data_IF_785871334370
#
_entry.id   IF_785871334370
#
_cell.length_a   1.000
_cell.length_b   1.000
_cell.length_c   1.000
_cell.angle_alpha   90.00
_cell.angle_beta   90.00
_cell.angle_gamma   90.00
#
_symmetry.space_group_name_H-M   'P 1'
#
loop_
_entity.id
_entity.type
_entity.pdbx_description
1 polymer ?
#
# COMPACT_ATOMS: atom_id res chain seq x y z
N UNK A 1 69.93 5.81 18.60
CA UNK A 1 70.47 5.47 17.65
C UNK A 1 70.12 5.92 15.90
N UNK A 2 70.33 7.30 15.71
CA UNK A 2 71.53 7.16 14.59
C UNK A 2 70.79 7.16 13.11
N UNK A 3 70.70 7.81 12.38
CA UNK A 3 71.56 9.14 11.49
C UNK A 3 70.96 8.28 9.95
N UNK A 4 70.55 8.91 9.15
CA UNK A 4 71.04 10.09 8.47
C UNK A 4 70.70 9.59 6.78
N UNK A 5 70.21 10.89 6.02
CA UNK A 5 70.14 11.76 5.46
C UNK A 5 71.61 11.80 4.44
N UNK A 6 71.14 12.66 2.70
CA UNK A 6 71.73 13.41 1.78
C UNK A 6 70.54 13.49 0.67
N UNK A 7 70.29 14.38 0.69
CA UNK A 7 70.77 15.44 -0.65
C UNK A 7 71.75 14.67 -1.66
N UNK A 8 70.92 15.65 -3.05
CA UNK A 8 71.94 16.40 -3.80
C UNK A 8 71.47 16.60 -5.05
N UNK A 9 70.56 17.41 -5.37
CA UNK A 9 71.22 18.51 -6.49
C UNK A 9 70.73 18.35 -8.03
N UNK A 10 70.31 19.16 -8.29
CA UNK A 10 70.43 20.07 -9.00
C UNK A 10 71.15 20.04 -11.02
N UNK A 11 70.04 20.51 -11.76
CA UNK A 11 70.40 20.07 -13.34
C UNK A 11 69.27 21.40 -13.99
N UNK A 12 69.64 22.87 -13.72
CA UNK A 12 69.04 23.95 -14.47
C UNK A 12 69.80 23.57 -15.96
N UNK A 13 68.79 23.84 -17.11
CA UNK A 13 69.16 24.65 -18.36
C UNK A 13 68.20 24.85 -19.05
N UNK A 14 67.81 26.48 -18.79
CA UNK A 14 67.30 27.37 -19.78
C UNK A 14 67.72 26.88 -21.09
N UNK A 15 66.94 27.17 -22.84
CA UNK A 15 67.30 27.61 -23.59
C UNK A 15 65.36 28.22 -24.16
N UNK A 16 65.59 29.50 -24.54
CA UNK A 16 65.44 30.07 -25.73
C UNK A 16 63.59 30.24 -26.54
N UNK A 17 62.92 30.69 -26.34
CA UNK A 17 61.83 31.84 -27.33
C UNK A 17 61.99 31.12 -28.72
N UNK A 18 60.96 31.02 -29.10
CA UNK A 18 60.43 31.28 -30.43
C UNK A 18 59.02 31.83 -30.27
N UNK A 19 58.94 33.26 -30.74
CA UNK A 19 57.58 34.28 -30.97
C UNK A 19 56.78 32.88 -32.38
N UNK A 20 55.99 32.72 -32.66
CA UNK A 20 54.98 32.59 -33.77
C UNK A 20 53.56 33.11 -33.47
N UNK A 21 53.75 34.12 -33.25
CA UNK A 21 52.12 35.04 -33.55
C UNK A 21 51.02 33.92 -34.92
N UNK A 22 49.97 33.53 -34.78
CA UNK A 22 48.73 33.51 -35.21
C UNK A 22 47.53 33.69 -34.22
N UNK A 23 47.06 34.18 -35.09
CA UNK A 23 45.95 34.87 -35.32
C UNK A 23 44.67 33.90 -34.69
N UNK A 24 43.94 33.69 -33.69
CA UNK A 24 42.59 34.12 -33.29
C UNK A 24 41.42 32.95 -34.23
N UNK A 25 40.76 32.47 -32.97
CA UNK A 25 39.35 31.41 -33.30
C UNK A 25 39.22 31.51 -31.41
N UNK A 26 38.05 32.80 -31.25
CA UNK A 26 37.45 33.08 -29.91
C UNK A 26 36.69 31.68 -30.61
N UNK A 27 36.76 30.15 -29.92
CA UNK A 27 35.56 29.71 -29.62
C UNK A 27 35.26 29.91 -28.10
N UNK A 28 34.16 29.95 -27.77
CA UNK A 28 33.76 30.20 -26.68
C UNK A 28 33.54 29.15 -26.04
N UNK A 29 33.74 28.73 -24.73
CA UNK A 29 33.15 27.49 -24.44
C UNK A 29 31.57 27.44 -24.17
N UNK A 30 31.26 26.50 -25.20
CA UNK A 30 29.47 26.04 -25.22
C UNK A 30 29.30 25.06 -24.12
N UNK A 31 28.67 25.85 -22.87
CA UNK A 31 27.93 25.35 -22.08
C UNK A 31 26.85 24.41 -22.36
N UNK A 32 27.16 22.84 -22.75
CA UNK A 32 26.37 22.20 -22.74
C UNK A 32 25.42 21.67 -21.38
N UNK A 33 24.54 22.49 -21.71
CA UNK A 33 23.31 22.12 -20.79
C UNK A 33 23.44 20.76 -20.79
N UNK A 34 23.89 19.62 -20.00
CA UNK A 34 23.21 18.53 -19.53
C UNK A 34 21.86 19.19 -18.72
N UNK A 35 20.90 18.43 -20.16
CA UNK A 35 19.41 18.31 -19.96
C UNK A 35 19.53 16.68 -19.24
N UNK A 36 19.45 17.14 -17.34
CA UNK A 36 18.83 16.44 -16.96
C UNK A 36 17.77 15.14 -17.70
N UNK A 37 18.18 14.54 -18.21
CA UNK A 37 17.04 13.29 -18.39
C UNK A 37 16.37 13.15 -16.97
N UNK A 38 14.85 13.25 -17.72
CA UNK A 38 13.30 13.11 -16.70
C UNK A 38 13.68 11.70 -15.58
N UNK A 39 13.98 11.99 -14.70
CA UNK A 39 13.93 10.89 -13.86
C UNK A 39 13.01 9.82 -13.95
N UNK A 40 12.81 9.01 -14.54
CA UNK A 40 12.02 7.87 -14.88
C UNK A 40 11.32 7.33 -13.63
N UNK A 41 10.79 8.64 -12.79
CA UNK A 41 10.05 8.22 -11.94
C UNK A 41 8.90 8.79 -11.92
N UNK A 42 8.53 9.58 -12.66
CA UNK A 42 7.12 10.18 -12.60
C UNK A 42 6.28 9.15 -12.78
N UNK A 43 5.46 8.92 -11.66
CA UNK A 43 3.91 8.08 -11.63
C UNK A 43 3.22 8.38 -12.99
N UNK A 44 3.23 7.66 -13.72
CA UNK A 44 2.42 7.74 -15.29
C UNK A 44 0.86 7.64 -15.18
N UNK A 45 0.24 7.98 -13.44
CA UNK A 45 -0.67 8.29 -13.20
C UNK A 45 -1.62 9.25 -13.22
N UNK A 46 -1.17 10.21 -13.18
CA UNK A 46 -1.51 11.66 -13.24
C UNK A 46 -2.32 12.15 -12.00
N UNK A 47 -2.07 10.51 -10.80
CA UNK A 47 -2.39 10.94 -9.30
C UNK A 47 -1.55 11.44 -8.65
N UNK A 48 -1.43 12.38 -7.16
CA UNK A 48 -0.21 12.50 -6.82
C UNK A 48 -0.77 12.26 -5.18
N UNK A 49 -0.08 11.40 -4.84
CA UNK A 49 0.16 11.04 -3.00
C UNK A 49 1.02 11.43 -2.45
N UNK A 50 1.27 11.59 -0.87
CA UNK A 50 2.06 11.99 -0.02
C UNK A 50 2.87 10.98 -0.14
N UNK A 51 4.24 10.47 0.19
CA UNK A 51 5.16 9.75 0.59
C UNK A 51 4.98 8.69 1.54
N UNK A 52 4.79 7.27 1.48
CA UNK A 52 4.44 6.74 2.92
C UNK A 52 5.18 7.05 3.55
N UNK A 53 4.66 7.19 5.45
CA UNK A 53 5.52 7.53 6.52
C UNK A 53 6.33 6.73 7.07
N UNK A 54 7.81 7.21 7.14
CA UNK A 54 8.45 6.64 7.84
C UNK A 54 8.31 5.79 9.25
N UNK A 55 7.22 6.65 9.98
CA UNK A 55 7.50 5.40 11.18
C UNK A 55 6.42 3.86 10.63
N UNK A 56 6.16 3.42 9.59
CA UNK A 56 5.92 2.31 8.96
C UNK A 56 6.59 1.05 9.41
N UNK A 57 8.26 1.57 9.09
CA UNK A 57 9.66 1.19 9.03
C UNK A 57 9.87 0.49 10.48
N UNK A 58 8.85 1.05 11.77
CA UNK A 58 9.26 0.27 12.91
C UNK A 58 8.29 -1.20 13.31
N UNK A 59 7.63 -1.24 12.13
CA UNK A 59 7.06 -2.86 11.80
C UNK A 59 7.57 -3.14 11.15
N UNK A 60 8.16 -5.17 11.14
CA UNK A 60 8.70 -5.15 10.05
C UNK A 60 7.82 -5.46 9.20
N UNK A 61 7.68 -5.32 7.41
CA UNK A 61 6.66 -6.09 6.86
C UNK A 61 6.01 -7.62 6.54
N UNK A 62 7.36 -8.07 6.89
CA UNK A 62 7.33 -9.28 6.13
C UNK A 62 6.36 -10.16 7.72
N UNK A 63 6.95 -9.84 8.41
CA UNK A 63 6.16 -10.45 10.05
C UNK A 63 4.75 -9.97 9.88
N UNK A 64 4.70 -8.74 9.74
CA UNK A 64 3.10 -8.40 9.50
C UNK A 64 2.50 -9.16 8.47
N UNK A 65 3.28 -9.52 7.21
CA UNK A 65 2.69 -9.72 5.98
C UNK A 65 2.45 -11.64 6.78
N UNK A 66 3.47 -11.96 7.63
CA UNK A 66 2.44 -13.64 8.06
C UNK A 66 2.17 -13.30 9.06
N UNK A 67 1.68 -12.24 10.05
CA UNK A 67 0.48 -12.56 10.74
C UNK A 67 -0.81 -12.43 10.52
N UNK A 68 -0.66 -11.73 9.24
CA UNK A 68 -2.05 -11.16 8.62
C UNK A 68 -2.50 -12.83 7.51
N UNK A 69 -1.55 -13.82 7.05
CA UNK A 69 -1.52 -14.71 6.16
C UNK A 69 -2.39 -15.76 7.11
N UNK A 70 -1.78 -16.22 8.74
CA UNK A 70 -2.07 -16.72 9.88
C UNK A 70 -3.56 -16.63 10.09
N UNK A 71 -3.91 -15.51 10.69
CA UNK A 71 -5.24 -14.87 10.64
C UNK A 71 -5.97 -14.91 9.58
N UNK A 72 -6.10 -14.76 8.53
CA UNK A 72 -7.27 -14.86 7.16
C UNK A 72 -6.92 -16.53 7.75
N UNK A 73 -5.99 -17.09 7.22
CA UNK A 73 -6.52 -18.66 7.39
C UNK A 73 -7.34 -19.36 8.94
N UNK A 74 -6.62 -18.43 9.79
CA UNK A 74 -8.22 -19.12 10.83
C UNK A 74 -9.51 -18.54 10.55
N UNK A 75 -9.59 -17.34 10.30
CA UNK A 75 -11.18 -16.69 10.08
C UNK A 75 -11.53 -17.55 8.98
N UNK A 76 -10.88 -18.03 7.76
CA UNK A 76 -11.33 -19.08 7.28
C UNK A 76 -11.64 -20.45 7.80
N UNK A 77 -11.12 -20.82 8.43
CA UNK A 77 -11.25 -22.23 9.41
C UNK A 77 -12.49 -21.92 10.31
N UNK A 78 -12.86 -20.91 10.79
CA UNK A 78 -13.82 -20.54 11.59
C UNK A 78 -15.00 -20.78 10.97
N UNK A 79 -15.07 -20.18 9.47
CA UNK A 79 -16.19 -19.41 8.59
C UNK A 79 -16.01 -20.85 8.02
N UNK A 80 -15.72 -21.79 7.57
CA UNK A 80 -15.62 -23.22 7.42
C UNK A 80 -16.62 -23.74 8.16
N UNK A 81 -16.01 -24.13 9.82
CA UNK A 81 -16.81 -24.83 11.13
C UNK A 81 -18.45 -23.90 11.17
N UNK A 82 -18.79 -22.97 10.65
CA UNK A 82 -19.81 -22.03 10.61
C UNK A 82 -20.79 -22.73 9.14
N UNK A 83 -20.59 -23.21 8.28
CA UNK A 83 -20.93 -23.13 7.27
C UNK A 83 -20.93 -21.71 6.37
N UNK A 84 -20.11 -21.02 6.52
CA UNK A 84 -20.04 -19.44 6.36
C UNK A 84 -18.98 -18.86 5.63
N UNK A 85 -18.13 -20.07 5.38
CA UNK A 85 -16.93 -19.74 3.49
C UNK A 85 -17.37 -20.22 2.56
N UNK A 86 -17.55 -19.19 1.47
CA UNK A 86 -18.16 -19.85 -0.04
C UNK A 86 -16.94 -20.29 -0.44
N UNK A 87 -17.86 -21.96 -0.79
CA UNK A 87 -16.98 -22.56 -1.60
C UNK A 87 -16.80 -22.13 -2.60
N UNK A 88 -15.49 -22.80 -3.43
CA UNK A 88 -15.10 -22.19 -4.99
C UNK A 88 -16.17 -21.87 -5.92
N UNK A 89 -16.51 -22.67 -6.05
CA UNK A 89 -17.86 -22.72 -7.01
C UNK A 89 -19.06 -21.53 -6.71
N UNK A 90 -18.97 -20.73 -5.60
CA UNK A 90 -20.21 -19.72 -5.43
C UNK A 90 -19.78 -18.80 -6.29
N UNK A 91 -21.00 -18.56 -7.18
CA UNK A 91 -20.98 -17.42 -8.14
C UNK A 91 -20.47 -15.77 -7.53
N UNK A 92 -20.67 -15.55 -6.30
CA UNK A 92 -20.32 -14.37 -5.78
C UNK A 92 -18.49 -14.29 -5.44
N UNK A 93 -18.46 -15.38 -4.93
CA UNK A 93 -16.52 -15.53 -5.03
C UNK A 93 -15.65 -15.40 -6.60
N UNK A 94 -16.44 -16.06 -7.68
CA UNK A 94 -16.18 -16.11 -8.46
C UNK A 94 -16.09 -14.64 -9.65
N UNK A 95 -16.92 -14.17 -9.05
CA UNK A 95 -17.51 -12.93 -9.31
C UNK A 95 -16.26 -12.21 -8.66
N UNK A 96 -15.87 -11.87 -7.61
CA UNK A 96 -14.72 -10.94 -7.17
C UNK A 96 -13.49 -11.44 -7.05
N UNK A 97 -13.31 -12.78 -7.47
CA UNK A 97 -12.07 -13.14 -8.06
C UNK A 97 -11.35 -13.23 -9.87
N UNK A 98 -12.95 -12.85 -10.24
CA UNK A 98 -12.43 -12.00 -11.80
C UNK A 98 -11.75 -10.61 -11.52
N UNK A 99 -13.03 -10.01 -10.51
CA UNK A 99 -12.84 -8.58 -10.20
C UNK A 99 -11.24 -8.15 -10.03
N UNK A 100 -10.65 -8.93 -9.08
CA UNK A 100 -9.77 -8.87 -8.04
C UNK A 100 -8.34 -9.22 -9.19
N UNK A 101 -8.66 -10.22 -10.16
CA UNK A 101 -7.54 -10.61 -11.53
C UNK A 101 -7.70 -9.26 -12.27
N UNK A 102 -8.41 -8.74 -12.22
CA UNK A 102 -8.33 -7.46 -13.41
C UNK A 102 -7.55 -6.33 -12.53
N UNK A 103 -7.67 -6.21 -11.29
CA UNK A 103 -6.94 -5.12 -10.39
C UNK A 103 -5.27 -5.35 -10.27
N UNK A 104 -5.04 -6.75 -9.80
CA UNK A 104 -3.97 -6.92 -9.32
C UNK A 104 -3.17 -6.39 -10.25
N UNK A 105 -2.64 -6.82 -11.36
CA UNK A 105 -1.67 -6.44 -12.42
C UNK A 105 -1.53 -4.70 -11.97
N UNK A 106 -2.23 -3.80 -11.57
CA UNK A 106 -1.49 -2.49 -11.53
C UNK A 106 -1.25 -2.07 -9.78
N UNK A 107 -1.12 -2.81 -9.18
CA UNK A 107 -0.92 -2.97 -7.71
C UNK A 107 0.55 -2.80 -7.49
N UNK A 108 1.26 -2.97 -8.46
CA UNK A 108 2.83 -3.32 -8.43
C UNK A 108 3.19 -1.10 -8.64
N UNK A 109 2.25 -0.62 -9.03
CA UNK A 109 2.46 0.62 -9.05
C UNK A 109 2.93 1.71 -8.23
N UNK A 110 1.92 1.02 -6.89
CA UNK A 110 2.00 1.53 -5.38
C UNK A 110 2.91 0.78 -4.87
N UNK A 111 2.82 -0.31 -4.79
CA UNK A 111 4.11 -1.42 -4.08
C UNK A 111 4.67 -2.25 -4.71
N UNK A 112 5.58 -2.05 -4.79
CA UNK A 112 6.67 -3.06 -5.64
C UNK A 112 6.73 -4.23 -5.30
N UNK A 113 6.72 -4.55 -3.74
CA UNK A 113 6.74 -5.92 -3.23
C UNK A 113 5.30 -6.62 -3.39
N UNK A 114 3.98 -5.64 -3.82
CA UNK A 114 2.95 -6.73 -4.27
C UNK A 114 2.64 -7.78 -5.13
N UNK A 115 3.92 -7.61 -5.82
CA UNK A 115 4.28 -8.38 -7.41
C UNK A 115 4.88 -9.77 -6.33
N UNK A 116 4.95 -9.94 -4.90
CA UNK A 116 5.58 -11.17 -4.12
C UNK A 116 4.66 -11.58 -3.51
N UNK A 117 3.33 -10.89 -3.39
CA UNK A 117 2.05 -11.16 -2.15
C UNK A 117 1.52 -12.17 -2.59
N UNK A 118 0.93 -13.32 -2.03
CA UNK A 118 0.46 -14.64 -2.81
C UNK A 118 -1.31 -13.86 -2.48
N UNK A 119 -1.69 -13.25 -2.91
CA UNK A 119 -3.07 -12.70 -3.30
C UNK A 119 -4.08 -13.97 -3.14
N UNK A 120 -5.28 -13.82 -2.28
CA UNK A 120 -6.04 -14.33 -2.05
C UNK A 120 -7.17 -13.43 -1.80
N UNK A 121 -8.77 -14.01 -2.32
CA UNK A 121 -9.98 -13.17 -2.17
C UNK A 121 -10.98 -14.88 -1.59
N UNK A 122 -11.61 -14.06 -0.98
CA UNK A 122 -12.67 -15.12 0.04
C UNK A 122 -13.59 -14.07 0.22
N UNK A 123 -15.02 -15.05 0.09
CA UNK A 123 -16.16 -14.71 0.20
C UNK A 123 -16.50 -15.21 2.19
N UNK A 124 -17.47 -14.25 2.55
CA UNK A 124 -17.60 -14.90 4.12
C UNK A 124 -19.02 -14.96 4.30
N UNK A 125 -19.86 -15.61 4.12
CA UNK A 125 -21.07 -15.53 4.61
C UNK A 125 -21.58 -15.21 5.68
N UNK A 126 -21.79 -13.40 5.67
CA UNK A 126 -22.08 -12.79 7.29
C UNK A 126 -22.83 -11.62 6.32
N UNK A 127 -24.00 -11.27 7.23
CA UNK A 127 -24.61 -10.17 6.73
C UNK A 127 -24.65 -8.76 7.48
N UNK A 128 -22.88 -8.86 7.77
CA UNK A 128 -21.88 -7.65 8.12
C UNK A 128 -21.71 -6.97 5.92
N UNK A 129 -22.02 -5.17 6.64
CA UNK A 129 -21.97 -4.50 5.69
C UNK A 129 -20.19 -4.03 5.45
N UNK A 130 -19.37 -4.95 4.86
CA UNK A 130 -17.69 -4.79 5.19
C UNK A 130 -17.31 -5.26 4.33
N UNK A 131 -16.09 -5.46 3.89
CA UNK A 131 -15.13 -6.15 3.11
C UNK A 131 -13.27 -5.56 3.84
N UNK A 132 -12.25 -6.08 3.36
CA UNK A 132 -10.98 -5.77 4.01
C UNK A 132 -9.93 -6.47 3.06
N UNK A 133 -8.67 -5.52 2.89
CA UNK A 133 -7.51 -6.19 2.46
C UNK A 133 -6.50 -6.07 4.01
N UNK A 134 -5.70 -7.77 3.96
CA UNK A 134 -4.91 -7.18 4.37
C UNK A 134 -3.46 -7.34 4.33
N UNK A 135 -2.34 -7.08 5.14
CA UNK A 135 -1.27 -7.04 4.38
C UNK A 135 -0.77 -8.48 3.82
N UNK A 136 -0.18 -8.55 2.76
CA UNK A 136 -0.11 -9.79 1.86
C UNK A 136 -0.86 -9.83 1.03
N UNK A 137 -1.42 -9.10 0.30
CA UNK A 137 -2.44 -9.24 0.12
C UNK A 137 -3.99 -10.09 -0.06
N UNK A 138 -4.36 -10.61 1.74
CA UNK A 138 -5.40 -11.18 1.88
C UNK A 138 -6.82 -10.13 1.94
N UNK A 139 -7.66 -10.37 0.53
CA UNK A 139 -9.14 -9.70 0.73
C UNK A 139 -10.10 -10.44 0.98
N UNK A 140 -10.84 -9.84 2.14
CA UNK A 140 -12.37 -10.72 2.20
C UNK A 140 -13.70 -10.05 2.30
N UNK A 141 -14.50 -10.36 1.23
CA UNK A 141 -15.53 -9.92 1.10
C UNK A 141 -16.69 -10.47 2.09
N UNK A 142 -17.53 -9.82 2.83
CA UNK A 142 -18.79 -10.46 3.60
C UNK A 142 -19.94 -10.46 2.62
N UNK A 143 -20.85 -11.11 2.47
CA UNK A 143 -21.97 -11.57 1.72
C UNK A 143 -22.50 -10.21 1.30
N UNK A 144 -22.90 -9.75 3.03
CA UNK A 144 -24.03 -8.74 3.41
C UNK A 144 -24.02 -6.88 2.77
N UNK A 145 -22.33 -7.09 2.27
CA UNK A 145 -22.25 -6.03 1.50
C UNK A 145 -22.56 -5.77 -0.18
N UNK A 146 -22.15 -7.33 -0.28
CA UNK A 146 -22.72 -7.33 -2.12
C UNK A 146 -24.78 -7.10 -2.41
N UNK A 147 -24.92 -8.39 -0.82
CA UNK A 147 -26.55 -8.15 -1.01
C UNK A 147 -26.99 -6.85 -1.02
N UNK A 148 -27.02 -6.50 0.60
CA UNK A 148 -27.77 -5.47 0.81
C UNK A 148 -27.60 -4.26 0.37
N UNK A 149 -26.23 -3.54 -0.27
CA UNK A 149 -26.13 -2.52 -1.46
C UNK A 149 -26.25 -2.75 -2.72
N UNK A 150 -26.70 -3.93 -2.62
CA UNK A 150 -26.60 -4.29 -4.50
C UNK A 150 -26.18 -3.95 -5.29
N UNK A 151 -24.38 -4.50 -5.17
CA UNK A 151 -23.19 -3.73 -5.36
C UNK A 151 -23.05 -4.45 -7.12
N UNK A 152 -22.73 -3.33 -7.98
CA UNK A 152 -22.42 -3.69 -9.14
C UNK A 152 -20.72 -4.07 -9.40
N UNK A 153 -20.56 -5.13 -10.59
CA UNK A 153 -19.12 -4.89 -10.63
C UNK A 153 -18.12 -3.86 -10.60
N UNK A 154 -18.76 -2.47 -11.07
CA UNK A 154 -17.87 -1.37 -11.21
C UNK A 154 -17.62 -0.66 -9.55
N UNK A 155 -19.04 -1.35 -8.85
CA UNK A 155 -18.70 -0.64 -7.38
C UNK A 155 -18.22 -1.45 -6.41
N UNK A 156 -17.96 -2.95 -6.60
CA UNK A 156 -17.05 -3.81 -5.88
C UNK A 156 -16.11 -3.52 -6.55
N UNK A 157 -15.54 -3.24 -7.55
CA UNK A 157 -14.06 -2.72 -8.19
C UNK A 157 -13.61 -1.76 -7.13
N UNK A 158 -14.48 -0.45 -6.90
CA UNK A 158 -14.43 0.39 -6.31
C UNK A 158 -13.99 0.08 -4.51
N UNK A 159 -14.70 -0.56 -4.14
CA UNK A 159 -14.41 -0.99 -2.66
C UNK A 159 -12.86 -2.07 -2.24
N UNK A 160 -13.05 -3.16 -3.56
CA UNK A 160 -11.72 -3.59 -3.75
C UNK A 160 -10.12 -2.86 -3.41
N UNK A 161 -10.02 -2.29 -4.65
CA UNK A 161 -9.20 -1.11 -5.18
C UNK A 161 -9.01 -0.36 -4.10
N UNK A 162 -9.95 0.32 -2.90
CA UNK A 162 -9.64 1.12 -1.47
C UNK A 162 -9.01 -0.03 -0.80
N UNK A 163 -9.45 -0.85 -0.06
CA UNK A 163 -9.11 -1.92 0.16
C UNK A 163 -7.97 -2.37 -0.06
N UNK A 164 -7.47 -2.95 -1.46
CA UNK A 164 -5.88 -2.94 -1.88
C UNK A 164 -5.03 -1.71 -1.50
N UNK A 165 -5.76 -0.38 -1.83
CA UNK A 165 -4.24 0.79 -0.96
C UNK A 165 -4.34 0.83 -0.13
N UNK A 166 -5.30 0.57 0.79
CA UNK A 166 -4.95 0.37 2.32
C UNK A 166 -3.60 -0.59 2.15
N UNK A 167 -3.52 -1.77 2.21
CA UNK A 167 -2.91 -2.42 2.41
C UNK A 167 -1.37 -2.03 0.90
N UNK A 168 -1.38 -1.71 0.37
CA UNK A 168 -0.65 -1.19 -0.68
C UNK A 168 0.72 0.12 0.19
N UNK A 169 -0.63 0.64 0.47
CA UNK A 169 0.30 2.37 1.21
C UNK A 169 0.74 1.37 2.49
N UNK A 170 0.69 0.47 3.12
CA UNK A 170 1.03 -0.22 3.97
C UNK A 170 0.03 0.45 5.20
N UNK A 171 -1.26 1.50 5.61
CA UNK A 171 -1.97 1.89 6.32
C UNK A 171 -1.60 1.17 7.88
N UNK A 172 -2.28 -0.06 7.72
CA UNK A 172 -2.13 -0.84 9.10
C UNK A 172 -0.56 -0.78 9.70
N UNK A 173 0.07 -0.90 9.04
CA UNK A 173 1.46 -0.86 9.35
C UNK A 173 1.78 0.55 10.34
N UNK A 174 1.62 1.61 9.45
CA UNK A 174 1.64 2.91 10.16
C UNK A 174 1.43 3.32 11.31
N UNK A 175 -0.09 2.42 11.31
CA UNK A 175 -1.23 2.79 12.29
C UNK A 175 -0.79 2.04 13.70
N UNK A 176 0.21 0.51 13.68
CA UNK A 176 0.62 0.10 14.34
C UNK A 176 1.97 0.63 14.98
N UNK A 177 2.58 1.09 13.82
CA UNK A 177 3.80 1.94 14.72
C UNK A 177 3.30 3.17 15.53
N UNK A 178 2.22 3.80 15.20
CA UNK A 178 1.89 5.57 15.59
C UNK A 178 1.43 4.29 17.05
N UNK A 179 0.60 3.63 17.14
CA UNK A 179 0.02 2.88 18.52
C UNK A 179 1.32 2.45 19.02
N UNK A 180 1.94 2.08 19.12
CA UNK A 180 3.34 1.84 19.91
C UNK A 180 4.03 2.94 20.66
N UNK A 181 4.14 3.63 19.60
CA UNK A 181 4.72 4.94 20.12
C UNK A 181 3.98 5.70 21.33
N UNK A 182 2.36 5.88 21.04
CA UNK A 182 1.34 6.36 21.82
C UNK A 182 1.44 5.03 23.62
N UNK A 183 2.03 4.22 23.37
CA UNK A 183 1.66 3.39 24.39
C UNK A 183 0.36 2.47 24.54
N UNK A 184 -0.29 3.03 23.21
CA UNK A 184 -1.70 2.39 22.79
C UNK A 184 -1.66 0.87 22.25
N UNK A 185 -1.74 0.02 22.33
CA UNK A 185 -1.61 -1.41 21.54
C UNK A 185 0.00 -2.01 21.56
N UNK A 186 1.05 -1.67 22.37
CA UNK A 186 1.84 -2.32 22.70
C UNK A 186 2.18 -4.48 23.13
N UNK A 187 1.35 -4.17 23.03
CA UNK A 187 0.41 -5.43 23.39
C UNK A 187 0.52 -6.67 22.27
N UNK A 188 -0.70 -5.65 21.16
CA UNK A 188 -0.75 -5.94 19.54
C UNK A 188 0.61 -6.27 19.24
N UNK A 189 1.52 -5.61 19.46
CA UNK A 189 2.45 -5.51 18.53
C UNK A 189 3.78 -6.76 18.93
N UNK A 190 3.51 -6.43 20.29
CA UNK A 190 4.78 -7.36 20.80
C UNK A 190 4.36 -8.97 20.20
N UNK A 191 2.81 -9.13 20.60
CA UNK A 191 2.17 -10.52 19.90
C UNK A 191 2.54 -10.60 18.39
N UNK A 192 2.63 -9.57 17.60
CA UNK A 192 2.37 -10.06 16.06
C UNK A 192 4.41 -10.34 15.48
N UNK A 193 4.90 -9.71 16.69
CA UNK A 193 6.36 -9.49 16.69
C UNK A 193 6.91 -11.20 17.24
N UNK A 194 6.04 -11.61 18.09
CA UNK A 194 6.87 -12.79 19.20
C UNK A 194 7.24 -12.64 20.17
N UNK A 195 6.82 -11.09 20.54
CA UNK A 195 7.83 -10.68 21.90
C UNK A 195 6.73 -11.41 22.55
N UNK A 196 5.69 -11.83 22.90
CA UNK A 196 4.53 -12.22 24.06
C UNK A 196 4.43 -13.46 24.38
N UNK A 197 3.80 -14.16 25.37
CA UNK A 197 3.38 -15.23 25.69
C UNK A 197 2.26 -15.85 24.87
N UNK A 198 2.25 -16.69 23.57
CA UNK A 198 2.06 -17.03 22.55
C UNK A 198 0.49 -17.77 23.15
N UNK A 199 -0.33 -17.96 24.13
CA UNK A 199 -1.20 -19.15 24.02
C UNK A 199 -2.67 -18.63 24.23
N UNK A 200 -2.73 -17.17 24.48
CA UNK A 200 -4.45 -16.56 25.06
C UNK A 200 -4.34 -15.15 23.50
N UNK A 201 -3.78 -15.08 22.87
CA UNK A 201 -3.38 -13.37 22.82
C UNK A 201 -3.72 -13.45 20.82
N UNK A 202 -3.67 -14.52 20.18
CA UNK A 202 -3.54 -14.94 18.72
C UNK A 202 -5.28 -14.79 18.38
N UNK A 203 -6.42 -15.09 18.95
CA UNK A 203 -7.54 -15.12 18.53
C UNK A 203 -7.96 -13.51 18.39
N UNK A 204 -7.66 -12.53 19.38
CA UNK A 204 -7.69 -11.27 19.11
C UNK A 204 -7.43 -9.96 18.70
N UNK A 205 -6.34 -10.83 18.04
CA UNK A 205 -5.39 -9.72 16.88
C UNK A 205 -5.41 -9.93 15.66
N UNK A 206 -5.95 -10.49 15.34
CA UNK A 206 -6.96 -11.14 14.02
C UNK A 206 -8.04 -9.88 13.74
N UNK A 207 -9.00 -10.24 14.71
CA UNK A 207 -9.95 -9.19 14.60
C UNK A 207 -9.50 -7.72 14.99
N UNK A 208 -8.62 -6.90 15.10
CA UNK A 208 -7.89 -5.92 15.14
C UNK A 208 -7.24 -5.32 14.03
N UNK A 209 -6.70 -5.99 13.03
CA UNK A 209 -6.37 -5.89 12.07
C UNK A 209 -7.23 -5.35 10.70
N UNK A 210 -8.52 -6.28 10.96
CA UNK A 210 -9.96 -5.75 10.40
C UNK A 210 -10.60 -4.56 11.38
N UNK A 211 -9.85 -4.25 12.12
CA UNK A 211 -10.66 -3.27 13.09
C UNK A 211 -10.43 -1.94 13.44
N UNK A 212 -8.58 -1.64 12.59
CA UNK A 212 -8.15 -0.95 12.41
C UNK A 212 -9.12 0.35 11.88
N UNK A 213 -9.10 1.98 12.47
CA UNK A 213 -9.46 2.54 12.50
C UNK A 213 -8.14 3.26 11.47
N UNK A 214 -8.67 4.09 10.14
CA UNK A 214 -7.82 5.06 9.20
C UNK A 214 -7.83 6.44 9.81
N UNK A 215 -7.18 7.09 9.27
CA UNK A 215 -6.99 8.33 9.09
C UNK A 215 -7.64 9.07 8.06
N UNK A 216 -8.14 10.37 7.92
CA UNK A 216 -8.82 10.86 7.23
C UNK A 216 -7.74 10.94 5.13
N UNK A 217 -6.83 11.36 6.00
CA UNK A 217 -5.88 11.02 5.53
C UNK A 217 -5.77 10.17 4.44
N UNK A 218 -5.14 9.04 5.41
CA UNK A 218 -5.50 7.79 4.63
C UNK A 218 -6.54 7.10 3.81
N UNK A 219 -7.69 7.62 4.20
CA UNK A 219 -8.80 7.07 3.67
C UNK A 219 -9.19 8.14 2.36
N UNK A 220 -8.67 9.22 2.03
CA UNK A 220 -8.52 10.22 0.90
C UNK A 220 -7.58 9.39 0.05
N UNK A 221 -5.91 8.99 0.77
CA UNK A 221 -5.29 8.24 -0.54
C UNK A 221 -5.42 7.19 -0.63
N UNK A 222 -6.35 6.14 -0.05
CA UNK A 222 -7.15 4.94 -0.39
C UNK A 222 -7.82 5.23 -1.67
N UNK A 223 -9.31 6.21 -1.43
CA UNK A 223 -9.56 6.24 -2.62
C UNK A 223 -9.07 7.07 -3.71
N UNK A 224 -8.23 7.60 -3.84
CA UNK A 224 -7.41 7.99 -4.90
C UNK A 224 -7.03 6.82 -5.98
N UNK A 225 -6.07 6.56 -5.20
CA UNK A 225 -5.28 4.76 -5.46
C UNK A 225 -6.38 3.77 -5.70
N UNK A 226 -7.30 3.73 -5.19
CA UNK A 226 -8.57 2.82 -5.52
C UNK A 226 -9.06 2.94 -6.95
N UNK A 227 -9.25 4.44 -7.07
CA UNK A 227 -9.98 4.91 -8.48
C UNK A 227 -9.12 4.01 -9.39
N UNK A 228 -7.60 4.78 -9.01
CA UNK A 228 -6.73 4.74 -10.01
C UNK A 228 -6.39 3.17 -10.90
N UNK A 229 -6.54 2.13 -9.65
CA UNK A 229 -6.25 0.87 -9.60
C UNK A 229 -7.70 -0.05 -10.61
N UNK A 230 -8.96 0.82 -10.29
CA UNK A 230 -9.98 0.33 -10.58
C UNK A 230 -10.24 0.58 -12.29
N UNK A 231 -10.08 1.80 -12.57
CA UNK A 231 -10.09 2.72 -13.73
C UNK A 231 -8.98 1.88 -14.74
N UNK A 232 -7.63 1.54 -14.33
CA UNK A 232 -6.68 0.73 -15.02
C UNK A 232 -7.29 -1.15 -15.19
N UNK A 233 -7.96 -1.20 -14.56
CA UNK A 233 -8.38 -2.36 -14.32
C UNK A 233 -9.34 -2.20 -15.22
N UNK A 234 -10.19 -1.40 -16.13
CA UNK A 234 -11.23 -1.00 -17.02
C UNK A 234 -12.69 -0.88 -16.29
N UNK A 235 -12.82 -0.81 -14.95
CA UNK A 235 -13.70 0.01 -14.49
C UNK A 235 -14.12 1.35 -14.10
N UNK A 236 -14.95 1.41 -14.10
CA UNK A 236 -15.83 3.04 -14.22
C UNK A 236 -15.48 3.90 -13.26
N UNK A 237 -14.94 4.40 -12.94
CA UNK A 237 -14.46 5.59 -11.50
C UNK A 237 -15.81 5.69 -10.94
N UNK A 238 -16.37 6.63 -11.72
CA UNK A 238 -17.85 7.12 -11.69
C UNK A 238 -18.71 6.29 -10.22
N UNK A 239 -18.89 5.10 -10.48
CA UNK A 239 -19.30 4.01 -9.34
C UNK A 239 -19.14 4.02 -8.41
N UNK A 240 -17.83 4.67 -7.92
CA UNK A 240 -17.22 5.58 -6.39
C UNK A 240 -18.55 6.40 -6.26
N UNK A 241 -19.25 7.16 -6.76
CA UNK A 241 -20.16 7.99 -6.41
C UNK A 241 -21.28 7.55 -6.03
N UNK A 242 -22.13 6.30 -6.57
CA UNK A 242 -22.96 5.60 -6.61
C UNK A 242 -22.97 4.86 -5.32
N UNK A 243 -21.66 4.60 -5.40
CA UNK A 243 -21.27 3.62 -4.06
C UNK A 243 -21.26 4.20 -2.49
N UNK A 244 -20.64 5.68 -2.55
CA UNK A 244 -20.87 6.52 -1.50
C UNK A 244 -22.24 7.02 -1.04
N UNK A 245 -23.24 6.66 -1.66
CA UNK A 245 -24.52 7.39 -1.91
C UNK A 245 -25.36 5.72 -1.39
N UNK A 246 -25.33 5.01 -1.86
CA UNK A 246 -25.45 3.58 -1.31
C UNK A 246 -25.16 3.37 0.20
N UNK A 247 -23.91 3.74 0.64
CA UNK A 247 -23.02 3.35 2.24
C UNK A 247 -24.11 4.38 2.92
N UNK A 248 -24.04 5.68 2.63
CA UNK A 248 -25.03 6.86 2.95
C UNK A 248 -26.13 6.26 3.20
N UNK A 249 -26.97 5.81 2.81
CA UNK A 249 -28.09 5.57 2.90
C UNK A 249 -28.54 4.14 3.70
N UNK A 250 -27.49 3.31 4.05
CA UNK A 250 -27.51 2.21 4.84
C UNK A 250 -26.96 2.52 6.40
N UNK A 251 -26.32 4.07 5.99
CA UNK A 251 -25.73 4.23 7.61
C UNK A 251 -26.80 4.67 8.30
N UNK A 252 -28.00 5.26 7.72
CA UNK A 252 -29.19 5.93 7.66
C UNK A 252 -29.98 5.16 8.84
N UNK A 253 -29.74 3.55 8.92
CA UNK A 253 -30.92 2.20 9.07
C UNK A 253 -30.35 1.79 10.69
N UNK A 254 -28.75 1.57 10.27
CA UNK A 254 -27.58 0.51 10.67
C UNK A 254 -26.12 1.03 10.12
N UNK A 255 -25.30 2.06 11.26
CA UNK A 255 -24.09 2.09 10.15
C UNK A 255 -22.93 0.77 9.84
N UNK A 256 -23.45 0.87 8.52
CA UNK A 256 -22.21 -0.32 8.08
C UNK A 256 -21.01 -0.69 8.61
N UNK A 257 -20.69 -1.76 9.21
CA UNK A 257 -19.26 -1.71 10.00
C UNK A 257 -18.31 -1.59 9.19
N UNK A 258 -18.11 -1.44 7.96
CA UNK A 258 -17.21 -1.04 6.84
C UNK A 258 -16.74 0.57 7.52
N UNK A 259 -17.94 1.64 7.91
CA UNK A 259 -18.04 2.77 7.96
C UNK A 259 -17.11 2.74 9.64
N UNK A 260 -17.03 2.32 10.06
CA UNK A 260 -16.52 2.37 11.56
C UNK A 260 -14.81 2.10 11.93
N UNK A 261 -14.54 1.31 10.67
CA UNK A 261 -12.95 1.78 10.33
C UNK A 261 -12.47 2.77 9.03
N UNK A 262 -13.70 2.98 8.31
CA UNK A 262 -13.47 4.20 6.99
C UNK A 262 -14.21 5.34 7.44
N UNK A 263 -13.79 6.04 7.96
CA UNK A 263 -14.84 7.24 8.48
C UNK A 263 -15.10 8.08 7.67
N UNK A 264 -16.46 8.29 7.16
CA UNK A 264 -16.80 9.60 5.97
C UNK A 264 -16.46 10.68 6.56
N UNK A 265 -15.92 11.32 5.36
CA UNK A 265 -15.69 12.67 5.37
C UNK A 265 -16.19 13.26 4.49
N UNK A 266 -17.20 14.45 4.57
CA UNK A 266 -17.60 14.96 3.03
C UNK A 266 -16.94 15.12 1.98
N UNK A 267 -15.58 15.14 2.25
CA UNK A 267 -14.82 15.33 0.96
C UNK A 267 -14.18 14.10 -0.07
N UNK A 268 -15.44 12.46 0.60
CA UNK A 268 -15.17 11.40 0.04
C UNK A 268 -15.93 11.19 -1.43
N UNK A 269 -16.55 12.23 -1.85
CA UNK A 269 -18.15 12.46 -2.92
C UNK A 269 -17.68 13.10 -3.93
#
# INVERSE_FOLDING_TARGET
MKFSALLSQCGLRLILISVVSLMGFLVGPSFAHAQTAPSENESDTGIQVDKPSKLRNLVPAEQLERAADKQFNQMKREAAQKNALARDDHPELIRLRTIAQRLMPHAARWNPASSRWAWEVQLFGSNAINAFCMPGGKIGFYLGILEKLKLTDNEVAMIMGHEMAHALREHSRERLAKNQLTGIGAGLLSSILGLGDLGRTVMDYGAQLTMLKFSRDDESEADLIGLDIAARGGFDPRAGVTLWRKMSSASNKTPPQWLSTHPSGTDRI
#
